data_IF_197302433243
#
_entry.id   IF_197302433243
#
_cell.length_a   1.000
_cell.length_b   1.000
_cell.length_c   1.000
_cell.angle_alpha   90.00
_cell.angle_beta   90.00
_cell.angle_gamma   90.00
#
_symmetry.space_group_name_H-M   'P 1'
#
loop_
_entity.id
_entity.type
_entity.pdbx_description
1 polymer ?
#
# COMPACT_ATOMS: atom_id res chain seq x y z
N UNK A 1 -12.15 -6.34 1.66
CA UNK A 1 -12.27 -4.78 2.45
C UNK A 1 -11.40 -3.63 2.49
N UNK A 2 -11.84 -2.51 3.09
CA UNK A 2 -11.30 -1.70 3.24
C UNK A 2 -10.16 -1.18 4.89
N UNK A 3 -9.54 -1.02 5.05
CA UNK A 3 -8.65 -0.47 6.31
C UNK A 3 -8.37 1.07 5.44
N UNK A 4 -9.19 2.11 6.66
CA UNK A 4 -9.06 3.77 6.09
C UNK A 4 -7.57 3.81 7.04
N UNK A 5 -6.75 4.88 6.44
CA UNK A 5 -5.95 5.53 7.02
C UNK A 5 -5.92 5.67 8.49
N UNK A 6 -4.79 5.63 9.12
CA UNK A 6 -5.15 6.24 10.42
C UNK A 6 -4.10 6.82 10.86
N UNK A 7 -4.15 7.20 12.56
CA UNK A 7 -2.58 7.99 12.74
C UNK A 7 -1.56 6.87 13.40
N UNK A 8 -1.88 5.41 13.67
CA UNK A 8 -0.81 4.80 14.02
C UNK A 8 -1.85 3.15 14.10
N UNK A 9 -0.88 2.10 13.48
CA UNK A 9 -1.36 0.86 14.27
C UNK A 9 -2.13 0.50 15.14
N UNK A 10 -1.19 1.10 16.64
CA UNK A 10 -1.67 0.91 18.06
C UNK A 10 -3.19 1.01 18.14
N UNK A 11 -3.47 2.45 17.53
CA UNK A 11 -5.09 3.43 17.69
C UNK A 11 -5.67 2.63 16.64
N UNK A 12 -5.45 1.43 15.40
CA UNK A 12 -6.46 0.45 15.08
C UNK A 12 -6.84 -0.51 15.73
N UNK A 13 -6.00 -1.11 16.53
CA UNK A 13 -5.70 -2.49 17.54
C UNK A 13 -6.01 -2.19 18.76
N UNK A 14 -6.10 -0.98 19.16
CA UNK A 14 -6.73 -0.83 20.73
C UNK A 14 -7.73 0.17 20.51
N UNK A 15 -8.03 1.42 20.17
CA UNK A 15 -8.69 2.68 20.05
C UNK A 15 -8.65 3.15 20.49
N UNK A 16 -10.06 3.92 21.37
CA UNK A 16 -10.11 4.93 22.27
C UNK A 16 -10.03 3.96 23.54
N UNK A 17 -9.27 4.29 24.88
CA UNK A 17 -9.66 4.01 25.97
C UNK A 17 -10.70 4.32 26.99
N UNK A 18 -11.73 3.06 27.92
CA UNK A 18 -12.37 3.53 28.20
C UNK A 18 -12.48 4.46 29.04
N UNK A 19 -13.80 5.33 28.80
CA UNK A 19 -14.11 6.70 29.68
C UNK A 19 -13.18 8.09 28.95
N UNK A 20 -12.57 7.27 27.54
CA UNK A 20 -11.84 8.66 26.80
C UNK A 20 -12.81 9.25 25.89
N UNK A 21 -14.00 8.48 25.70
CA UNK A 21 -14.90 8.79 24.31
C UNK A 21 -16.22 8.07 24.97
N UNK A 22 -16.99 8.59 24.23
CA UNK A 22 -18.63 7.84 24.71
C UNK A 22 -18.52 6.11 24.62
N UNK A 23 -18.93 5.38 25.31
CA UNK A 23 -18.82 3.89 24.98
C UNK A 23 -19.02 3.11 23.41
N UNK A 24 -19.58 3.35 22.87
CA UNK A 24 -19.31 2.65 21.39
C UNK A 24 -18.41 3.10 20.63
N UNK A 25 -17.96 4.12 20.89
CA UNK A 25 -16.39 4.61 20.34
C UNK A 25 -15.42 4.07 21.12
N UNK A 26 -15.39 3.54 22.05
CA UNK A 26 -14.29 2.78 22.67
C UNK A 26 -14.07 1.67 21.99
N UNK A 27 -12.50 1.19 22.49
CA UNK A 27 -11.70 0.00 21.86
C UNK A 27 -11.27 -0.18 20.20
N UNK A 28 -10.77 -1.29 19.88
CA UNK A 28 -10.00 -0.90 18.06
C UNK A 28 -10.98 -2.69 18.08
N UNK A 29 -10.23 -3.14 16.56
CA UNK A 29 -10.31 -4.61 16.38
C UNK A 29 -9.79 -5.39 17.46
N UNK A 30 -9.04 -5.51 18.67
CA UNK A 30 -8.26 -6.32 19.22
C UNK A 30 -7.39 -6.84 18.36
N UNK A 31 -6.80 -8.17 19.19
CA UNK A 31 -6.28 -9.26 18.32
C UNK A 31 -7.03 -10.03 17.43
N UNK A 32 -8.29 -10.45 18.08
CA UNK A 32 -8.97 -11.24 17.64
C UNK A 32 -9.46 -10.56 16.49
N UNK A 33 -9.86 -9.03 16.34
CA UNK A 33 -10.48 -8.78 14.96
C UNK A 33 -8.93 -8.50 13.84
N UNK A 34 -7.74 -8.32 14.36
CA UNK A 34 -6.58 -8.73 13.41
C UNK A 34 -6.65 -9.86 13.26
N UNK A 35 -6.25 -10.83 13.83
CA UNK A 35 -6.39 -12.42 13.36
C UNK A 35 -7.82 -12.48 12.44
N UNK A 36 -9.16 -12.05 12.76
CA UNK A 36 -9.81 -12.34 11.69
C UNK A 36 -9.98 -11.83 10.28
N UNK A 37 -9.43 -10.56 10.00
CA UNK A 37 -8.81 -9.67 8.53
C UNK A 37 -7.69 -10.90 8.14
N UNK A 38 -6.70 -11.29 9.05
CA UNK A 38 -5.73 -12.23 8.42
C UNK A 38 -6.01 -13.60 7.66
N UNK A 39 -7.18 -14.07 8.58
CA UNK A 39 -8.16 -15.21 8.05
C UNK A 39 -9.25 -14.86 6.84
N UNK A 40 -9.49 -13.85 6.80
CA UNK A 40 -10.47 -13.51 5.43
C UNK A 40 -9.38 -13.19 4.47
N UNK A 41 -8.30 -13.00 4.61
CA UNK A 41 -7.19 -12.51 3.26
C UNK A 41 -6.86 -14.15 3.00
N UNK A 42 -5.88 -14.58 3.77
CA UNK A 42 -5.90 -16.08 3.74
C UNK A 42 -6.68 -17.01 3.09
N UNK A 43 -7.97 -17.03 3.48
CA UNK A 43 -9.12 -17.31 2.63
C UNK A 43 -9.46 -16.70 1.23
N UNK A 44 -8.75 -16.34 0.71
CA UNK A 44 -9.21 -16.00 -0.69
C UNK A 44 -10.27 -14.10 -0.71
N UNK A 45 -10.27 -13.85 0.42
CA UNK A 45 -10.25 -11.90 0.64
C UNK A 45 -9.33 -10.96 0.13
N UNK A 46 -9.87 -10.01 -0.19
CA UNK A 46 -8.96 -9.00 -0.37
C UNK A 46 -9.00 -7.80 0.27
N UNK A 47 -7.83 -7.34 1.04
CA UNK A 47 -8.00 -6.15 1.86
C UNK A 47 -6.81 -5.11 1.02
N UNK A 48 -7.43 -3.80 0.87
CA UNK A 48 -7.37 -2.60 0.88
C UNK A 48 -6.78 -1.52 1.56
N UNK A 49 -5.19 -0.99 2.39
CA UNK A 49 -5.33 -0.39 3.36
C UNK A 49 -4.17 0.92 3.12
N UNK A 50 -5.17 1.59 3.40
CA UNK A 50 -4.11 3.03 3.30
C UNK A 50 -3.50 3.65 4.36
N UNK A 51 -2.13 4.26 3.73
CA UNK A 51 -1.14 4.86 3.91
C UNK A 51 -1.00 4.39 5.62
N UNK A 52 -1.07 5.09 6.84
CA UNK A 52 -1.17 4.05 8.29
C UNK A 52 -1.39 3.10 8.36
N UNK A 53 -2.96 2.79 7.52
CA UNK A 53 -3.07 0.92 7.92
C UNK A 53 -2.74 -0.02 6.88
N UNK A 54 -1.59 0.68 6.18
CA UNK A 54 -0.18 -0.07 5.39
C UNK A 54 0.33 -0.68 6.49
N UNK A 55 0.86 0.04 7.21
CA UNK A 55 2.24 -0.40 8.30
C UNK A 55 1.29 -1.60 9.47
N UNK A 56 -0.34 -1.46 9.64
CA UNK A 56 -0.83 -2.44 10.31
C UNK A 56 -0.97 -3.54 9.64
N UNK A 57 -1.41 -3.72 8.39
CA UNK A 57 -1.56 -4.61 7.29
C UNK A 57 0.12 -5.70 7.41
N UNK A 58 0.90 -5.12 7.09
CA UNK A 58 2.46 -5.17 7.03
C UNK A 58 2.64 -6.30 8.64
N UNK A 59 2.22 -5.94 9.73
CA UNK A 59 2.79 -6.05 10.79
C UNK A 59 2.15 -7.00 11.16
N UNK A 60 0.72 -6.90 11.47
CA UNK A 60 -0.02 -8.26 11.75
C UNK A 60 -0.47 -8.84 10.67
N UNK A 61 -0.15 -8.82 9.38
CA UNK A 61 -0.34 -10.26 8.67
C UNK A 61 1.21 -11.03 8.33
N UNK A 62 2.28 -10.08 8.58
CA UNK A 62 3.57 -10.37 8.58
C UNK A 62 4.14 -10.65 7.31
N UNK A 63 3.90 -9.24 6.58
CA UNK A 63 4.19 -9.53 4.72
C UNK A 63 5.43 -8.96 4.70
N UNK A 64 6.14 -9.56 3.71
CA UNK A 64 7.53 -9.25 3.18
C UNK A 64 7.40 -8.22 2.48
N UNK A 65 7.22 -6.57 3.97
CA UNK A 65 7.16 -5.30 3.13
C UNK A 65 7.40 -4.81 4.66
N UNK A 66 8.66 -3.46 4.15
CA UNK A 66 8.22 -2.54 5.78
C UNK A 66 8.17 -1.24 4.95
N UNK A 67 8.02 -0.15 5.69
CA UNK A 67 7.85 1.22 5.55
C UNK A 67 9.14 1.55 5.59
N UNK A 68 9.72 2.40 4.52
CA UNK A 68 11.24 3.10 5.02
C UNK A 68 10.87 4.63 5.42
N UNK A 69 10.18 5.02 5.54
CA UNK A 69 9.74 6.23 6.67
C UNK A 69 9.58 6.23 8.19
N UNK A 70 9.53 4.97 8.28
CA UNK A 70 9.61 4.40 9.76
C UNK A 70 11.04 4.90 10.83
N UNK A 71 10.53 5.27 11.74
CA UNK A 71 12.09 5.72 12.65
C UNK A 71 12.67 6.37 11.90
N UNK A 72 12.53 7.46 10.95
CA UNK A 72 13.15 8.56 10.20
C UNK A 72 12.61 9.74 11.15
N UNK A 73 13.50 10.22 11.72
CA UNK A 73 13.70 11.97 11.96
C UNK A 73 13.17 12.80 11.33
N UNK A 74 11.94 13.81 11.82
CA UNK A 74 11.20 14.52 11.25
C UNK A 74 12.07 15.65 10.67
N UNK A 75 13.38 16.01 11.56
CA UNK A 75 14.54 16.65 10.99
C UNK A 75 15.45 16.18 9.86
N UNK A 76 15.04 15.62 9.19
CA UNK A 76 15.65 14.44 8.47
C UNK A 76 14.68 14.24 6.93
N UNK A 77 13.18 13.82 7.40
CA UNK A 77 12.34 14.03 6.43
C UNK A 77 10.75 14.12 6.99
N UNK A 78 10.39 15.25 6.02
CA UNK A 78 9.05 15.93 6.33
C UNK A 78 8.83 16.31 5.39
N UNK A 79 7.43 15.90 5.59
CA UNK A 79 6.41 16.28 4.41
C UNK A 79 4.76 16.51 4.75
N UNK A 80 4.64 17.46 5.20
CA UNK A 80 3.39 17.46 5.71
C UNK A 80 2.19 17.49 5.27
N UNK A 81 1.93 17.57 3.80
CA UNK A 81 1.33 17.98 3.06
C UNK A 81 1.33 18.46 1.53
N UNK A 82 1.86 17.53 0.53
CA UNK A 82 2.58 18.32 -0.68
C UNK A 82 2.05 16.51 -2.18
N UNK A 83 2.07 17.37 -3.66
CA UNK A 83 1.70 16.51 -4.45
C UNK A 83 3.08 15.88 -4.88
N UNK A 84 3.05 14.78 -4.49
CA UNK A 84 4.51 14.06 -5.22
C UNK A 84 3.85 13.10 -6.58
N UNK A 85 5.43 13.66 -7.41
CA UNK A 85 5.66 12.70 -8.62
C UNK A 85 5.44 11.10 -7.97
N UNK A 86 4.35 10.66 -8.70
CA UNK A 86 4.62 9.31 -8.87
C UNK A 86 4.01 8.86 -10.07
N UNK A 87 5.57 7.63 -10.15
CA UNK A 87 5.35 7.17 -11.47
C UNK A 87 4.16 5.91 -11.43
N UNK A 88 3.30 5.28 -12.22
CA UNK A 88 2.76 4.65 -12.17
C UNK A 88 3.12 3.04 -13.30
N UNK A 89 3.47 1.91 -12.94
CA UNK A 89 3.56 0.88 -13.55
C UNK A 89 1.68 0.56 -14.67
N UNK A 90 1.82 1.03 -15.69
CA UNK A 90 0.40 0.96 -17.09
C UNK A 90 0.08 -0.22 -17.17
N UNK A 91 1.60 -0.98 -17.15
CA UNK A 91 0.97 -2.44 -17.55
C UNK A 91 0.84 -3.22 -16.28
N UNK A 92 0.05 -2.97 -15.20
CA UNK A 92 -0.07 -3.72 -13.76
C UNK A 92 -1.51 -3.56 -14.45
N UNK A 93 -2.38 -4.88 -13.66
CA UNK A 93 -3.46 -4.41 -13.83
C UNK A 93 -4.74 -3.57 -13.29
N UNK A 94 -4.11 -3.83 -11.97
CA UNK A 94 -4.44 -2.42 -10.90
C UNK A 94 -4.31 -1.20 -11.21
N UNK A 95 -3.58 -0.95 -12.38
CA UNK A 95 -3.30 0.06 -13.08
C UNK A 95 -3.77 0.23 -14.57
N UNK A 96 -4.69 -0.39 -14.09
CA UNK A 96 -5.95 0.00 -16.11
C UNK A 96 -5.73 1.18 -16.23
N UNK A 97 -6.22 1.59 -17.41
CA UNK A 97 -6.68 3.18 -18.04
C UNK A 97 -5.72 4.29 -16.96
N UNK A 98 -4.93 4.32 -16.09
CA UNK A 98 -3.72 4.66 -15.20
C UNK A 98 -3.20 5.73 -16.50
N UNK A 99 -2.86 7.30 -16.08
CA UNK A 99 -1.45 7.44 -16.93
C UNK A 99 0.04 7.09 -16.42
N UNK A 100 0.44 6.98 -16.78
CA UNK A 100 2.14 6.84 -16.36
C UNK A 100 3.00 7.22 -15.22
N UNK A 101 2.07 8.62 -15.03
CA UNK A 101 2.82 10.05 -14.29
C UNK A 101 1.24 10.81 -13.24
N UNK A 102 0.84 10.59 -12.26
CA UNK A 102 0.07 11.11 -11.36
C UNK A 102 1.15 11.87 -9.89
N UNK A 103 -0.03 12.79 -9.68
CA UNK A 103 0.56 13.70 -7.83
C UNK A 103 -0.58 12.88 -7.81
N UNK A 104 0.21 12.39 -6.53
CA UNK A 104 -0.42 11.90 -5.32
C UNK A 104 -0.39 12.65 -4.25
N UNK A 105 -1.07 12.42 -3.50
CA UNK A 105 -1.21 13.58 -1.81
C UNK A 105 -0.72 13.00 -0.68
N UNK A 106 0.71 13.45 -0.59
CA UNK A 106 1.32 12.54 0.67
C UNK A 106 1.86 13.55 1.51
N UNK A 107 1.45 13.28 2.95
CA UNK A 107 0.90 13.77 4.31
C UNK A 107 1.39 13.12 5.48
N UNK A 108 2.62 13.36 5.46
CA UNK A 108 3.62 12.20 6.35
C UNK A 108 3.27 10.70 6.23
N UNK A 109 2.83 10.66 5.12
CA UNK A 109 2.77 9.38 4.48
C UNK A 109 3.60 8.40 4.33
N UNK A 110 3.34 6.91 3.87
CA UNK A 110 4.23 6.00 4.22
C UNK A 110 4.75 5.62 2.41
N UNK A 111 6.00 4.83 2.66
CA UNK A 111 6.92 4.44 1.25
C UNK A 111 7.30 3.03 1.80
N UNK A 112 7.57 2.22 0.68
CA UNK A 112 7.69 0.73 1.08
C UNK A 112 8.76 0.37 0.47
N UNK A 113 8.92 -0.91 0.90
CA UNK A 113 10.13 -1.46 0.43
C UNK A 113 9.84 -2.95 0.35
N UNK A 114 9.88 -4.30 -0.58
CA UNK A 114 9.85 -5.79 -0.64
C UNK A 114 10.95 -5.71 0.41
N UNK A 115 11.02 -6.56 1.27
CA UNK A 115 11.84 -7.44 2.28
C UNK A 115 12.28 -8.78 1.70
N UNK A 116 13.73 -9.45 1.41
CA UNK A 116 14.15 -10.71 1.03
C UNK A 116 14.13 -11.00 2.46
N UNK A 117 13.89 -12.64 2.67
CA UNK A 117 14.78 -12.71 4.21
C UNK A 117 15.96 -13.14 3.82
N UNK A 118 16.48 -12.15 4.74
CA UNK A 118 17.96 -13.10 4.98
C UNK A 118 18.01 -14.23 5.57
N UNK A 119 19.10 -14.87 4.79
CA UNK A 119 19.49 -16.38 4.94
C UNK A 119 20.74 -16.58 6.07
N UNK A 120 20.82 -15.13 6.90
CA UNK A 120 21.93 -15.68 7.86
C UNK A 120 21.64 -14.53 8.90
N UNK A 121 21.38 -15.45 10.35
CA UNK A 121 21.09 -15.03 11.22
C UNK A 121 22.62 -15.74 12.29
N UNK A 122 22.34 -14.65 13.84
CA UNK A 122 22.90 -15.23 14.53
C UNK A 122 23.75 -16.43 14.77
N UNK A 123 22.59 -17.23 14.29
CA UNK A 123 22.52 -19.22 14.45
C UNK A 123 23.32 -19.57 13.25
N UNK A 124 23.68 -18.71 12.41
CA UNK A 124 24.23 -19.46 10.96
C UNK A 124 23.01 -19.41 9.52
N UNK A 125 23.79 -20.38 9.25
CA UNK A 125 22.47 -19.93 7.55
C UNK A 125 21.47 -20.93 8.29
N UNK A 126 20.30 -21.06 7.94
CA UNK A 126 19.23 -21.85 7.86
C UNK A 126 18.88 -22.80 7.01
N UNK A 127 18.89 -24.06 6.31
CA UNK A 127 18.83 -24.82 5.43
C UNK A 127 17.28 -25.14 5.40
N UNK A 128 16.41 -24.60 5.83
CA UNK A 128 15.09 -25.26 5.78
C UNK A 128 14.09 -24.65 4.92
N UNK A 129 13.52 -25.37 4.05
CA UNK A 129 13.18 -25.25 2.69
C UNK A 129 11.69 -24.48 2.82
N UNK A 130 12.01 -23.14 2.77
CA UNK A 130 10.92 -22.31 3.10
C UNK A 130 9.82 -22.57 1.88
N UNK A 131 8.36 -21.98 2.29
CA UNK A 131 7.48 -21.96 1.46
C UNK A 131 7.52 -20.76 0.34
N UNK A 132 7.00 -20.71 -0.60
CA UNK A 132 6.73 -19.84 -1.95
C UNK A 132 7.46 -18.05 -1.07
N UNK A 133 7.82 -17.31 -1.01
CA UNK A 133 7.75 -16.23 -1.06
C UNK A 133 6.47 -15.60 -1.64
N UNK A 134 5.82 -14.62 -0.90
CA UNK A 134 4.65 -14.10 -0.97
C UNK A 134 4.97 -13.32 -2.54
N UNK A 135 4.30 -13.45 -3.73
CA UNK A 135 4.56 -12.82 -4.43
C UNK A 135 3.91 -11.00 -4.40
N UNK A 136 5.29 -10.04 -4.33
CA UNK A 136 4.85 -8.51 -4.35
C UNK A 136 5.04 -7.93 -5.39
N UNK A 137 4.37 -7.15 -5.85
CA UNK A 137 4.28 -6.98 -6.84
C UNK A 137 4.60 -5.10 -7.35
N UNK A 138 5.14 -4.29 -7.76
CA UNK A 138 5.07 -3.00 -7.58
C UNK A 138 3.94 -2.58 -8.51
N UNK A 139 3.14 -1.91 -7.87
CA UNK A 139 2.28 -1.10 -8.89
C UNK A 139 2.77 0.77 -9.15
N UNK A 140 2.92 1.30 -8.15
CA UNK A 140 3.23 2.61 -8.44
C UNK A 140 4.45 3.07 -7.30
N UNK A 141 5.41 4.01 -7.84
CA UNK A 141 6.56 4.19 -6.95
C UNK A 141 6.32 5.94 -7.11
N UNK A 142 7.30 6.31 -5.79
CA UNK A 142 7.72 7.78 -5.97
C UNK A 142 8.80 8.11 -7.05
N UNK A 143 8.72 9.21 -7.74
CA UNK A 143 9.50 9.10 -8.67
C UNK A 143 11.13 9.45 -8.14
N UNK A 144 11.83 9.05 -8.84
CA UNK A 144 13.18 9.28 -8.62
C UNK A 144 14.02 10.79 -8.40
N UNK A 145 13.46 11.36 -9.62
CA UNK A 145 13.77 12.84 -9.75
C UNK A 145 12.90 13.64 -9.91
N UNK A 146 12.70 14.77 -9.38
CA UNK A 146 11.87 15.97 -9.81
C UNK A 146 10.51 15.71 -8.93
N UNK A 147 10.51 15.33 -7.67
CA UNK A 147 9.33 14.74 -6.57
C UNK A 147 8.48 15.10 -6.17
N UNK A 148 9.10 16.87 -5.94
CA UNK A 148 7.96 17.73 -5.37
C UNK A 148 7.25 18.51 -6.38
N UNK A 149 6.23 18.20 -6.66
CA UNK A 149 5.38 18.86 -7.79
C UNK A 149 4.53 20.29 -7.58
N UNK A 150 4.22 20.04 -6.05
CA UNK A 150 3.51 21.25 -5.33
C UNK A 150 3.69 21.04 -3.79
N UNK A 151 3.53 22.39 -3.19
CA UNK A 151 4.08 22.11 -1.30
C UNK A 151 5.33 22.23 -1.24
N UNK A 152 5.74 21.54 0.01
CA UNK A 152 6.78 21.88 0.75
C UNK A 152 7.57 20.26 1.26
N UNK A 153 9.07 20.14 1.04
CA UNK A 153 9.76 18.63 1.03
C UNK A 153 10.95 18.94 1.73
N UNK A 154 11.17 17.99 2.76
CA UNK A 154 12.72 17.97 3.30
C UNK A 154 12.88 16.50 2.82
N UNK A 155 14.37 16.58 2.60
CA UNK A 155 14.35 14.39 2.25
C UNK A 155 13.78 13.81 1.45
N UNK A 156 12.90 14.53 0.69
CA UNK A 156 12.01 13.45 0.06
C UNK A 156 13.02 12.01 -1.19
N UNK A 157 14.07 13.12 -1.55
CA UNK A 157 14.74 12.27 -3.05
C UNK A 157 15.75 11.13 -1.94
N UNK A 158 15.87 11.45 -0.64
CA UNK A 158 16.71 10.36 -0.29
C UNK A 158 15.56 9.24 0.90
N UNK A 159 14.69 9.45 1.12
CA UNK A 159 14.03 8.88 2.12
C UNK A 159 12.39 7.66 1.12
N UNK A 160 12.37 8.57 0.25
CA UNK A 160 11.52 8.21 -1.01
C UNK A 160 11.65 8.26 -2.21
N UNK A 161 12.42 8.55 -2.99
CA UNK A 161 13.24 8.69 -4.10
C UNK A 161 13.14 7.72 -4.71
N UNK A 162 12.30 6.59 -5.85
CA UNK A 162 12.24 5.63 -6.27
C UNK A 162 11.57 4.45 -5.65
N UNK A 163 11.10 4.83 -4.11
CA UNK A 163 10.73 3.87 -3.60
C UNK A 163 8.99 3.62 -4.02
N UNK A 164 8.12 2.35 -3.89
CA UNK A 164 7.24 1.64 -4.43
C UNK A 164 6.10 2.70 -3.11
N UNK A 165 5.08 3.37 -3.62
CA UNK A 165 4.08 4.38 -3.38
C UNK A 165 2.48 3.09 -3.56
N UNK A 166 2.69 1.91 -4.12
CA UNK A 166 1.46 1.51 -4.25
C UNK A 166 2.28 -0.36 -4.37
N UNK A 167 1.35 -1.49 -3.66
CA UNK A 167 2.33 -2.78 -3.78
C UNK A 167 0.88 -3.50 -3.64
N UNK A 168 1.20 -4.48 -4.67
CA UNK A 168 0.26 -5.82 -4.65
C UNK A 168 0.80 -7.03 -4.06
N UNK A 169 -0.01 -7.53 -2.86
CA UNK A 169 1.11 -8.61 -1.69
C UNK A 169 0.40 -9.66 -1.66
N UNK A 170 0.39 -10.35 -2.45
CA UNK A 170 -0.42 -11.78 -2.29
C UNK A 170 -0.21 -12.31 -0.58
N UNK A 171 -1.29 -12.85 0.15
CA UNK A 171 -1.18 -13.35 1.23
C UNK A 171 -2.32 -14.69 1.20
N UNK A 172 -1.82 -16.19 1.53
CA UNK A 172 -2.81 -16.96 1.47
C UNK A 172 -3.15 -17.39 0.17
N UNK A 173 -4.71 -17.53 -0.39
CA UNK A 173 -5.25 -17.08 -1.35
C UNK A 173 -5.77 -15.84 -1.89
N UNK A 174 -5.85 -14.42 -0.74
CA UNK A 174 -6.26 -13.71 -1.21
C UNK A 174 -5.36 -12.89 -1.49
N UNK A 175 -5.50 -11.51 -1.08
CA UNK A 175 -4.45 -10.12 -1.43
C UNK A 175 -4.38 -9.00 -0.89
N UNK A 176 -3.37 -8.09 -0.56
CA UNK A 176 -3.55 -7.08 0.26
C UNK A 176 -2.88 -6.21 -0.75
N UNK A 177 -3.98 -5.02 -0.91
CA UNK A 177 -3.33 -3.70 -1.60
C UNK A 177 -2.85 -2.71 -0.73
N UNK A 178 -1.45 -2.27 -0.72
CA UNK A 178 -0.93 -1.26 0.51
C UNK A 178 -1.03 -0.13 -0.73
N UNK A 179 -1.61 0.94 0.01
CA UNK A 179 -0.65 2.22 -0.79
C UNK A 179 -0.06 2.86 0.48
N UNK A 180 0.99 4.14 -0.21
CA UNK A 180 1.92 4.62 1.28
C UNK A 180 0.74 5.99 0.92
N UNK A 181 -0.46 6.20 0.48
CA UNK A 181 -0.68 6.94 0.28
C UNK A 181 -2.31 7.38 0.83
N UNK A 182 -3.38 8.14 0.77
CA UNK A 182 -4.61 7.93 0.85
C UNK A 182 -5.04 8.35 -1.01
N UNK A 183 -5.77 7.45 -1.44
CA UNK A 183 -5.76 7.85 -2.82
C UNK A 183 -7.15 8.56 -3.27
N UNK A 184 -7.71 8.57 -2.52
CA UNK A 184 -9.11 9.67 -1.49
C UNK A 184 -9.06 11.10 -1.54
N UNK A 185 -7.93 11.07 -1.08
CA UNK A 185 -7.88 12.22 -0.19
C UNK A 185 -8.72 13.80 -0.33
N UNK A 186 -9.53 13.73 0.69
CA UNK A 186 -10.69 14.94 1.08
C UNK A 186 -11.48 14.93 -0.90
N UNK A 187 -11.23 13.89 -1.45
CA UNK A 187 -12.28 13.96 -2.59
C UNK A 187 -11.71 14.71 -3.54
N UNK A 188 -10.70 14.95 -3.57
CA UNK A 188 -9.70 15.97 -4.65
C UNK A 188 -8.99 15.08 -5.41
N UNK A 189 -7.78 14.52 -5.14
CA UNK A 189 -6.79 14.17 -6.41
C UNK A 189 -7.73 12.80 -7.32
N UNK A 190 -8.64 12.93 -8.06
CA UNK A 190 -9.08 12.44 -8.76
C UNK A 190 -8.14 11.50 -9.63
N UNK A 191 -6.85 11.66 -9.92
CA UNK A 191 -5.94 11.08 -10.80
C UNK A 191 -5.43 9.78 -10.14
N UNK A 192 -5.72 9.83 -8.69
CA UNK A 192 -5.16 8.59 -7.90
C UNK A 192 -6.69 7.78 -7.26
N UNK A 193 -7.74 8.05 -7.99
CA UNK A 193 -9.16 7.24 -7.63
C UNK A 193 -8.98 5.86 -8.20
N UNK A 194 -9.08 6.28 -9.51
CA UNK A 194 -8.53 4.47 -10.58
C UNK A 194 -8.04 3.99 -9.96
N UNK A 195 -6.57 4.23 -9.23
CA UNK A 195 -6.06 2.85 -8.79
C UNK A 195 -7.04 2.07 -7.27
N UNK A 196 -7.44 3.05 -6.59
CA UNK A 196 -8.42 2.34 -5.67
C UNK A 196 -9.81 1.69 -6.44
N UNK A 197 -10.28 2.11 -7.36
CA UNK A 197 -11.47 1.87 -8.01
C UNK A 197 -10.89 0.20 -8.72
N UNK A 198 -9.84 0.33 -9.26
CA UNK A 198 -9.07 -1.03 -10.03
C UNK A 198 -8.83 -2.05 -8.71
N UNK A 199 -8.39 -1.76 -7.67
CA UNK A 199 -8.22 -2.61 -6.76
C UNK A 199 -9.68 -2.82 -6.22
N UNK A 200 -11.01 -2.40 -6.34
CA UNK A 200 -11.86 -2.82 -5.72
C UNK A 200 -12.41 -3.54 -6.52
N UNK A 201 -12.29 -3.30 -8.09
CA UNK A 201 -13.09 -4.12 -9.04
C UNK A 201 -11.92 -5.56 -9.08
N UNK A 202 -10.92 -5.49 -9.06
CA UNK A 202 -10.14 -6.51 -8.97
C UNK A 202 -10.43 -7.44 -7.69
N UNK A 203 -10.99 -6.91 -6.79
CA UNK A 203 -11.30 -8.37 -5.51
C UNK A 203 -12.66 -8.78 -6.30
N UNK A 204 -13.34 -8.58 -7.18
CA UNK A 204 -14.46 -9.44 -7.56
C UNK A 204 -14.38 -10.05 -8.81
N UNK A 205 -12.97 -10.18 -9.15
CA UNK A 205 -12.52 -10.65 -10.79
C UNK A 205 -11.55 -12.26 -10.09
N UNK A 206 -11.68 -13.49 -10.80
CA UNK A 206 -11.04 -14.52 -10.68
C UNK A 206 -9.65 -14.30 -11.17
N UNK A 207 -8.98 -13.68 -10.02
CA UNK A 207 -7.42 -13.25 -10.19
C UNK A 207 -7.04 -12.02 -11.12
N UNK A 208 -6.11 -11.26 -11.34
CA UNK A 208 -6.16 -10.11 -11.61
C UNK A 208 -5.78 -10.38 -13.42
N UNK A 209 -7.03 -9.50 -14.16
CA UNK A 209 -7.24 -9.21 -15.73
C UNK A 209 -5.44 -9.66 -16.27
N UNK A 210 -5.32 -10.29 -17.04
CA UNK A 210 -4.11 -10.05 -18.24
C UNK A 210 -4.31 -8.43 -19.08
N UNK A 211 -3.46 -7.65 -18.96
CA UNK A 211 -3.67 -6.94 -19.57
C UNK A 211 -3.20 -6.63 -21.48
N UNK A 212 -3.68 -7.59 -21.67
CA UNK A 212 -3.55 -6.98 -23.64
C UNK A 212 -3.29 -5.97 -24.25
N UNK A 213 -2.63 -5.69 -24.83
CA UNK A 213 -2.52 -4.28 -25.45
C UNK A 213 -4.00 -4.24 -26.59
N UNK A 214 -4.29 -3.49 -25.89
CA UNK A 214 -5.77 -2.97 -26.76
C UNK A 214 -5.37 -1.79 -27.53
N UNK A 215 -5.26 -2.56 -28.72
CA UNK A 215 -4.93 -1.39 -29.62
C UNK A 215 -5.88 -0.07 -29.65
N UNK A 216 -5.05 0.79 -29.69
CA UNK A 216 -5.30 2.30 -29.53
C UNK A 216 -6.40 2.89 -30.08
N UNK A 217 -6.36 1.92 -31.54
CA UNK A 217 -7.53 2.25 -32.20
C UNK A 217 -8.91 1.11 -31.62
N UNK A 218 -10.21 2.39 -31.79
CA UNK A 218 -11.33 1.06 -30.87
C UNK A 218 -12.04 0.71 -31.92
N UNK A 219 -11.39 0.63 -33.10
CA UNK A 219 -12.18 0.23 -34.68
C UNK A 219 -11.25 -1.28 -35.16
N UNK A 220 -9.95 -1.50 -34.30
CA UNK A 220 -9.57 -2.25 -35.22
C UNK A 220 -9.78 -3.74 -34.45
N UNK A 221 -10.51 -4.58 -35.71
CA UNK A 221 -11.31 -6.08 -35.21
C UNK A 221 -9.62 -6.88 -34.99
N UNK A 222 -10.35 -7.36 -34.02
CA UNK A 222 -9.30 -8.84 -33.56
C UNK A 222 -9.06 -9.69 -34.74
N UNK A 223 -7.94 -10.25 -35.22
CA UNK A 223 -8.20 -11.17 -36.16
C UNK A 223 -7.88 -12.47 -35.23
#
# INVERSE_FOLDING_TARGET
IILPDHYSTDALLHGHEPGSMPEKYTGGLGLEGAVALERYVTNGGNVVAFDGASVFAIEEFGLPVRDVTEGVPSSEFFIPGSLIRTTVNTEHPLAYGMQDTVAASFQQSRAFEPVQQDRTGEGGREDVKLGPQPLVEVVARYAEKDLLMSGWALGEKEHIGGTPAMMNVRHGDGTVVLFGFRPQFRGQPRATYKLLFNALHAATTEGLPQVGQVPADPFAEME
#
